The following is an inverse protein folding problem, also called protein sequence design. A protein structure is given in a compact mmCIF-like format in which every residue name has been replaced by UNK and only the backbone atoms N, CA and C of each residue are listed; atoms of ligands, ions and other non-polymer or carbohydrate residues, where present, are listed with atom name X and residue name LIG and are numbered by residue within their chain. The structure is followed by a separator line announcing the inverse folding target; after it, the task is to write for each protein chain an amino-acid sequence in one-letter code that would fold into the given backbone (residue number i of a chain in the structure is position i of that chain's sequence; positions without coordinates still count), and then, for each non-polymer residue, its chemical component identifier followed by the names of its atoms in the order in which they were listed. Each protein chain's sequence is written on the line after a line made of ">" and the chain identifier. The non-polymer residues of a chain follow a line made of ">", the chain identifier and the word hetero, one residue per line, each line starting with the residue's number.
data_IF_727765473581
#
_entry.id   IF_727765473581
#
_cell.length_a   1.000
_cell.length_b   1.000
_cell.length_c   1.000
_cell.angle_alpha   90.00
_cell.angle_beta   90.00
_cell.angle_gamma   90.00
#
_symmetry.space_group_name_H-M   'P 1'
#
loop_
_entity.id
_entity.type
_entity.pdbx_description
1 polymer ?
#
# COMPACT_ATOMS: atom_id res chain seq x y z
N UNK A 1 11.53 -13.37 8.29
CA UNK A 1 10.92 -13.43 7.26
C UNK A 1 9.37 -13.32 6.93
N UNK A 2 9.04 -12.28 6.79
CA UNK A 2 7.56 -12.52 6.35
C UNK A 2 7.30 -12.53 4.89
N UNK A 3 6.39 -13.22 4.81
CA UNK A 3 6.34 -13.80 2.60
C UNK A 3 4.63 -13.27 3.52
N UNK A 4 4.41 -12.11 2.14
CA UNK A 4 3.12 -11.50 1.78
C UNK A 4 2.61 -11.91 0.17
N UNK A 5 2.18 -12.96 0.47
CA UNK A 5 2.02 -13.73 -0.86
C UNK A 5 0.32 -13.50 -1.21
N UNK A 6 -0.09 -13.36 -2.21
CA UNK A 6 -1.45 -12.85 -2.44
C UNK A 6 -1.79 -14.38 -2.84
N UNK A 7 -1.51 -14.90 -3.39
CA UNK A 7 -1.80 -16.46 -3.90
C UNK A 7 -2.11 -16.89 -2.65
N UNK A 8 -1.38 -17.45 -1.79
CA UNK A 8 -1.40 -18.16 -0.59
C UNK A 8 -2.62 -18.25 0.52
N UNK A 9 -3.69 -18.39 -0.32
CA UNK A 9 -4.90 -18.46 0.17
C UNK A 9 -5.38 -19.53 1.18
N UNK A 10 -5.01 -20.43 1.32
CA UNK A 10 -5.12 -21.43 2.46
C UNK A 10 -4.49 -20.64 4.07
N UNK A 11 -3.31 -20.25 4.31
CA UNK A 11 -2.80 -19.39 5.46
C UNK A 11 -2.79 -17.78 4.60
N UNK A 12 -3.44 -17.06 4.50
CA UNK A 12 -3.16 -15.66 4.25
C UNK A 12 -2.46 -14.63 5.25
N UNK A 13 -2.06 -14.71 5.09
CA UNK A 13 -0.87 -13.28 5.60
C UNK A 13 -1.87 -11.65 5.77
N UNK A 14 -2.07 -11.20 7.06
CA UNK A 14 -3.19 -10.36 6.80
C UNK A 14 -2.58 -8.58 6.72
N UNK A 15 -3.16 -8.02 5.85
CA UNK A 15 -2.79 -6.74 5.94
C UNK A 15 -3.35 -5.64 5.41
N UNK A 16 -3.75 -4.89 7.10
CA UNK A 16 -5.37 -3.90 7.35
C UNK A 16 -4.98 -2.70 6.71
N UNK A 17 -4.70 -1.96 5.96
CA UNK A 17 -4.54 -0.73 5.69
C UNK A 17 -5.14 0.57 6.66
N UNK A 18 -5.80 -0.21 7.20
CA UNK A 18 -6.86 1.52 8.37
C UNK A 18 -6.20 0.54 9.59
N UNK A 19 -5.43 -0.29 9.84
CA UNK A 19 -4.87 0.04 11.30
C UNK A 19 -3.65 0.65 11.77
N UNK A 20 -3.09 1.41 11.04
CA UNK A 20 -1.75 1.95 11.23
C UNK A 20 -2.37 3.89 12.19
N UNK A 21 -3.50 3.92 12.19
CA UNK A 21 -3.65 5.31 13.11
C UNK A 21 -3.65 5.39 14.19
N UNK A 22 -2.84 5.95 15.49
CA UNK A 22 -3.05 6.27 16.97
C UNK A 22 -3.84 7.43 17.05
N UNK A 23 -3.33 8.81 16.64
CA UNK A 23 -4.12 9.43 16.81
C UNK A 23 -5.20 9.72 15.71
N UNK A 24 -6.32 10.69 15.60
CA UNK A 24 -7.17 11.11 14.55
C UNK A 24 -6.85 11.64 13.50
N UNK A 25 -5.61 12.23 13.57
CA UNK A 25 -4.80 12.99 12.39
C UNK A 25 -4.21 11.47 11.36
N UNK A 26 -3.46 10.86 12.18
CA UNK A 26 -2.69 9.39 11.31
C UNK A 26 -3.80 8.93 10.59
N UNK A 27 -5.20 8.40 11.29
CA UNK A 27 -6.23 7.63 10.58
C UNK A 27 -6.96 8.66 9.46
N UNK A 28 -6.67 9.84 9.76
CA UNK A 28 -7.07 10.36 8.41
C UNK A 28 -5.93 10.55 6.98
N UNK A 29 -4.90 10.45 7.64
CA UNK A 29 -3.58 10.47 6.60
C UNK A 29 -3.84 9.11 5.88
N UNK A 30 -4.28 7.94 6.75
CA UNK A 30 -4.58 6.72 6.40
C UNK A 30 -5.32 6.54 5.54
N UNK A 31 -6.69 7.36 5.70
CA UNK A 31 -8.06 7.77 4.53
C UNK A 31 -7.56 8.05 3.46
N UNK A 32 -6.75 9.21 3.67
CA UNK A 32 -6.51 10.13 2.49
C UNK A 32 -5.24 9.35 1.42
N UNK A 33 -4.95 8.58 1.81
CA UNK A 33 -3.97 7.65 0.96
C UNK A 33 -4.45 6.02 0.51
N UNK A 34 -5.60 6.01 1.16
CA UNK A 34 -6.05 4.79 0.55
C UNK A 34 -7.18 5.67 -0.68
N UNK A 35 -8.15 6.46 -0.32
CA UNK A 35 -8.86 7.11 -1.74
C UNK A 35 -7.78 7.63 -2.57
N UNK A 36 -6.92 8.25 -2.40
CA UNK A 36 -5.47 8.47 -3.49
C UNK A 36 -5.34 7.23 -4.38
N UNK A 37 -4.83 5.98 -3.68
CA UNK A 37 -4.71 4.74 -4.43
C UNK A 37 -5.64 4.44 -5.51
N UNK A 38 -6.85 4.70 -4.49
CA UNK A 38 -7.99 4.42 -5.41
C UNK A 38 -8.59 5.16 -6.68
N UNK A 39 -8.54 6.50 -6.24
CA UNK A 39 -8.31 7.28 -7.30
C UNK A 39 -7.66 7.13 -8.52
N UNK A 40 -6.15 6.62 -8.81
CA UNK A 40 -5.41 6.10 -9.18
C UNK A 40 -5.59 5.30 -10.12
N UNK A 41 -6.10 4.21 -9.01
CA UNK A 41 -6.34 2.57 -9.66
C UNK A 41 -7.43 3.07 -10.70
N UNK A 42 -8.48 3.96 -10.83
CA UNK A 42 -9.82 4.04 -11.48
C UNK A 42 -9.96 5.69 -11.81
N UNK A 43 -8.52 5.62 -12.28
CA UNK A 43 -8.58 7.46 -12.87
C UNK A 43 -10.36 7.89 -13.92
N UNK A 44 -10.38 6.94 -15.10
CA UNK A 44 -11.02 7.52 -15.78
C UNK A 44 -12.74 6.82 -15.69
N UNK A 45 -12.76 6.74 -14.21
CA UNK A 45 -14.49 6.30 -13.61
C UNK A 45 -14.53 7.19 -11.92
N UNK A 46 -13.40 7.56 -11.95
CA UNK A 46 -13.37 8.14 -10.52
C UNK A 46 -13.96 9.44 -9.82
N UNK A 47 -15.08 10.03 -9.64
CA UNK A 47 -15.86 11.41 -9.43
C UNK A 47 -15.81 11.88 -8.03
N UNK A 48 -16.18 12.99 -8.13
CA UNK A 48 -16.23 13.69 -6.36
C UNK A 48 -17.21 12.92 -5.27
N UNK A 49 -18.03 12.43 -5.72
CA UNK A 49 -19.19 11.54 -5.01
C UNK A 49 -18.28 10.05 -4.52
N UNK A 50 -17.95 9.79 -5.43
CA UNK A 50 -17.06 8.51 -5.01
C UNK A 50 -15.68 8.50 -3.86
N UNK A 51 -15.26 9.81 -4.02
CA UNK A 51 -13.99 9.95 -3.11
C UNK A 51 -14.97 10.71 -2.12
N UNK A 52 -16.14 10.82 -1.67
CA UNK A 52 -16.64 11.40 -0.76
C UNK A 52 -17.24 10.23 0.11
N UNK A 53 -18.00 9.51 -0.59
CA UNK A 53 -18.34 8.30 -0.12
C UNK A 53 -17.67 7.34 0.50
N UNK A 54 -16.36 7.25 -0.42
CA UNK A 54 -15.31 6.59 0.21
C UNK A 54 -14.70 6.72 1.16
N UNK A 55 -14.54 8.60 1.45
CA UNK A 55 -13.97 9.14 2.62
C UNK A 55 -14.41 8.80 3.49
N UNK A 56 -15.75 9.09 3.70
CA UNK A 56 -16.43 9.20 4.65
C UNK A 56 -16.65 7.95 5.39
N UNK A 57 -16.96 6.89 4.65
CA UNK A 57 -17.16 5.02 4.44
C UNK A 57 -16.03 5.14 5.59
N UNK A 58 -14.43 4.92 5.10
CA UNK A 58 -13.40 4.67 5.87
C UNK A 58 -12.97 5.31 6.61
N UNK A 59 -13.21 6.76 6.67
CA UNK A 59 -13.16 7.14 8.27
C UNK A 59 -14.04 6.91 9.12
N UNK A 60 -15.10 6.48 9.41
CA UNK A 60 -16.25 5.94 10.39
C UNK A 60 -15.56 4.53 10.42
N UNK A 61 -15.28 3.90 9.81
CA UNK A 61 -14.24 2.40 9.97
C UNK A 61 -12.90 2.72 10.94
N UNK A 62 -12.31 3.70 10.49
CA UNK A 62 -11.05 3.58 11.07
C UNK A 62 -11.17 4.13 12.46
N UNK A 63 -12.16 4.68 13.24
CA UNK A 63 -12.80 5.36 14.25
C UNK A 63 -13.61 4.27 15.06
N UNK A 64 -14.31 3.13 14.92
CA UNK A 64 -15.18 1.96 15.12
C UNK A 64 -14.72 0.78 15.19
N UNK A 65 -15.01 -0.29 16.07
CA UNK A 65 -15.16 -1.58 16.05
C UNK A 65 -15.82 -2.30 15.74
N UNK A 66 -15.98 -3.69 16.17
CA UNK A 66 -16.74 -4.24 15.80
C UNK A 66 -17.34 -5.27 16.82
N UNK A 67 -18.47 -5.64 17.83
CA UNK A 67 -18.84 -6.15 18.87
C UNK A 67 -17.86 -6.75 19.40
N UNK A 68 -17.08 -7.62 18.96
CA UNK A 68 -16.08 -8.43 19.66
C UNK A 68 -14.72 -7.37 20.25
N UNK A 69 -14.61 -6.17 19.22
CA UNK A 69 -13.28 -5.36 19.86
C UNK A 69 -12.60 -4.86 18.95
N UNK A 70 -12.83 -5.55 17.66
CA UNK A 70 -11.58 -6.28 16.78
C UNK A 70 -12.04 -4.69 15.98
N UNK A 71 -10.58 -4.12 14.97
CA UNK A 71 -10.83 -3.40 14.19
C UNK A 71 -11.68 -3.82 12.84
N UNK A 72 -12.21 -3.02 12.08
CA UNK A 72 -12.86 -2.74 10.73
C UNK A 72 -11.97 -3.21 9.92
N UNK A 73 -11.73 -3.39 8.52
CA UNK A 73 -10.87 -3.23 7.06
C UNK A 73 -11.75 -2.80 6.40
N UNK A 74 -10.84 -2.52 4.59
CA UNK A 74 -11.34 -2.19 4.07
C UNK A 74 -12.60 -2.78 3.53
N UNK A 75 -12.55 -4.09 3.78
CA UNK A 75 -14.09 -5.06 3.24
C UNK A 75 -14.81 -4.97 3.88
N UNK A 76 -15.19 -4.25 4.49
CA UNK A 76 -16.52 -3.28 5.49
C UNK A 76 -17.45 -2.50 4.75
N UNK A 77 -16.22 -1.98 4.28
CA UNK A 77 -17.13 -0.80 3.32
C UNK A 77 -18.28 -0.54 2.78
N UNK A 78 -18.57 -2.17 1.72
CA UNK A 78 -19.77 -2.62 1.42
C UNK A 78 -20.95 -2.72 1.95
N UNK A 79 -20.65 -3.03 3.22
CA UNK A 79 -21.80 -3.35 4.33
C UNK A 79 -22.58 -2.32 5.12
N UNK A 80 -21.29 -1.37 5.31
CA UNK A 80 -21.55 -0.14 6.02
C UNK A 80 -22.48 1.14 4.91
N UNK A 81 -22.16 0.68 3.74
CA UNK A 81 -23.34 1.36 2.83
C UNK A 81 -24.71 0.79 2.35
N UNK A 82 -24.72 -0.60 2.84
CA UNK A 82 -26.03 -1.79 2.13
C UNK A 82 -26.72 -1.93 3.47
N UNK A 83 -25.88 -2.33 4.19
CA UNK A 83 -26.84 -2.72 5.39
C UNK A 83 -27.31 -1.31 6.52
N UNK A 84 -28.30 -1.56 6.54
CA UNK A 84 -29.00 -0.28 7.83
C UNK A 84 -28.51 -1.00 8.90
N UNK A 85 -28.55 -2.05 9.39
CA UNK A 85 -28.31 -3.01 10.60
C UNK A 85 -27.08 -2.83 11.16
N UNK A 86 -26.08 -2.71 10.24
CA UNK A 86 -24.75 -2.73 10.58
C UNK A 86 -24.36 -0.99 10.28
N UNK A 87 -24.91 -0.31 9.80
CA UNK A 87 -24.66 1.44 9.66
C UNK A 87 -24.92 1.50 10.93
N UNK A 88 -26.23 1.23 11.40
CA UNK A 88 -26.80 2.36 12.88
C UNK A 88 -25.73 1.81 14.08
N UNK A 89 -25.12 0.37 13.96
CA UNK A 89 -24.56 0.13 14.88
C UNK A 89 -23.22 1.10 14.74
N UNK A 90 -22.68 0.55 13.49
CA UNK A 90 -20.89 1.37 13.69
C UNK A 90 -21.66 3.14 14.10
N UNK A 91 -22.17 3.70 12.67
CA UNK A 91 -22.84 5.28 13.24
C UNK A 91 -23.23 5.69 14.59
N UNK A 92 -23.87 4.71 15.71
CA UNK A 92 -23.67 5.17 16.86
C UNK A 92 -22.95 5.03 18.13
N UNK A 93 -21.31 4.70 17.28
CA UNK A 93 -20.43 4.38 18.39
C UNK A 93 -19.89 6.30 18.82
N UNK A 94 -19.60 5.98 19.85
CA UNK A 94 -19.00 7.50 20.76
C UNK A 94 -17.89 7.69 20.07
N UNK A 95 -16.83 6.83 19.17
CA UNK A 95 -15.69 7.07 18.29
C UNK A 95 -16.02 8.03 16.81
N UNK A 96 -16.69 7.96 16.57
CA UNK A 96 -17.64 8.50 15.40
C UNK A 96 -16.82 9.63 15.31
N UNK A 97 -15.98 10.09 14.34
CA UNK A 97 -16.03 11.75 13.95
C UNK A 97 -17.48 12.91 13.84
N UNK A 98 -17.51 14.28 13.97
CA UNK A 98 -18.59 14.69 14.12
C UNK A 98 -18.38 15.73 12.28
N UNK A 99 -17.24 15.11 11.78
CA UNK A 99 -16.82 15.35 10.37
C UNK A 99 -17.71 14.81 9.46
N UNK A 100 -18.05 13.67 9.78
CA UNK A 100 -18.57 12.29 8.90
C UNK A 100 -20.34 12.24 9.29
N UNK A 101 -20.35 12.51 10.95
CA UNK A 101 -21.93 12.57 10.99
C UNK A 101 -23.23 13.56 9.54
N UNK A 102 -22.29 14.65 9.35
CA UNK A 102 -23.80 15.43 8.50
C UNK A 102 -23.60 14.68 7.33
N UNK A 103 -22.82 13.95 6.94
CA UNK A 103 -22.73 13.16 5.56
C UNK A 103 -23.97 11.85 5.82
N UNK A 104 -23.39 11.04 7.60
CA UNK A 104 -24.58 9.95 7.72
C UNK A 104 -25.87 10.27 7.60
N UNK A 105 -26.12 11.11 8.62
CA UNK A 105 -27.62 11.75 8.71
C UNK A 105 -27.92 12.70 7.15
N UNK A 106 -27.23 13.16 6.18
CA UNK A 106 -27.62 13.36 4.79
C UNK A 106 -28.18 12.42 3.93
N UNK A 107 -27.62 10.87 3.99
CA UNK A 107 -27.51 9.89 3.91
C UNK A 107 -28.79 8.97 3.94
N UNK A 108 -29.49 9.42 5.34
CA UNK A 108 -30.15 8.66 5.96
C UNK A 108 -31.47 9.10 5.46
N UNK A 109 -31.78 10.64 4.97
CA UNK A 109 -32.92 11.11 4.65
C UNK A 109 -32.51 10.47 2.82
N UNK A 110 -31.84 10.37 2.31
CA UNK A 110 -32.06 9.59 0.78
C UNK A 110 -33.06 8.80 0.99
N UNK A 111 -33.75 8.87 -0.43
CA UNK A 111 -34.41 7.57 -0.82
C UNK A 111 -33.51 6.37 -0.95
N UNK A 112 -34.00 5.17 -1.05
CA UNK A 112 -33.56 3.79 -1.82
C UNK A 112 -33.15 4.23 -2.99
N UNK A 113 -33.52 4.59 -4.29
CA UNK A 113 -33.06 4.79 -5.31
C UNK A 113 -31.95 6.09 -5.57
N UNK A 114 -31.73 6.75 -4.59
CA UNK A 114 -31.15 8.27 -4.75
C UNK A 114 -29.49 8.03 -4.29
N UNK A 115 -30.52 6.93 -3.00
CA UNK A 115 -29.09 5.95 -1.97
C UNK A 115 -28.25 5.17 -2.95
N UNK A 116 -28.92 4.50 -3.59
CA UNK A 116 -28.38 3.44 -4.74
C UNK A 116 -26.98 4.05 -5.67
N UNK A 117 -27.43 5.27 -6.08
CA UNK A 117 -27.32 5.97 -7.09
C UNK A 117 -25.83 6.87 -6.64
N UNK A 118 -26.09 7.18 -5.51
CA UNK A 118 -24.57 7.83 -4.64
C UNK A 118 -23.49 6.68 -4.42
N UNK A 119 -23.88 5.71 -4.52
CA UNK A 119 -23.40 4.62 -3.83
C UNK A 119 -22.75 3.64 -4.80
N UNK A 120 -23.55 3.32 -5.62
CA UNK A 120 -23.38 2.57 -7.06
C UNK A 120 -21.94 2.54 -7.30
N UNK A 121 -21.30 4.05 -8.08
CA UNK A 121 -20.03 3.68 -8.24
C UNK A 121 -19.10 3.31 -7.31
N UNK A 122 -19.24 3.04 -6.02
CA UNK A 122 -18.41 3.24 -5.49
C UNK A 122 -18.30 1.59 -4.70
N UNK A 123 -19.56 1.07 -4.79
CA UNK A 123 -19.85 -0.07 -4.65
C UNK A 123 -19.30 -0.96 -5.72
N UNK A 124 -19.30 -0.41 -6.64
CA UNK A 124 -18.72 -1.38 -8.35
C UNK A 124 -17.06 -1.51 -8.38
N UNK A 125 -16.21 -0.49 -7.30
CA UNK A 125 -15.01 -0.48 -7.30
C UNK A 125 -14.43 -1.28 -6.32
N UNK A 126 -15.36 -1.29 -4.83
CA UNK A 126 -14.84 -2.36 -3.70
C UNK A 126 -15.64 -3.29 -4.49
N UNK A 127 -16.43 -3.53 -5.29
CA UNK A 127 -16.47 -5.14 -5.81
C UNK A 127 -15.22 -5.67 -5.97
N UNK A 128 -14.54 -5.10 -6.73
CA UNK A 128 -12.57 -5.52 -7.33
C UNK A 128 -12.29 -6.35 -6.19
N UNK A 129 -12.01 -5.52 -4.51
CA UNK A 129 -11.47 -6.11 -3.73
C UNK A 129 -12.15 -7.33 -2.98
N UNK A 130 -13.68 -6.95 -2.94
CA UNK A 130 -14.42 -8.24 -2.30
C UNK A 130 -14.50 -9.77 -3.26
N UNK A 131 -14.95 -9.37 -4.05
CA UNK A 131 -14.72 -10.91 -5.16
C UNK A 131 -14.04 -11.61 -5.50
N UNK A 132 -12.60 -11.17 -5.17
CA UNK A 132 -10.85 -11.40 -5.45
C UNK A 132 -10.54 -12.20 -3.96
N UNK A 133 -10.76 -13.27 -4.06
CA UNK A 133 -10.55 -14.37 -2.82
C UNK A 133 -9.15 -14.07 -1.93
N UNK A 134 -7.73 -13.53 -2.96
CA UNK A 134 -6.90 -13.05 -2.48
C UNK A 134 -6.68 -11.58 -1.68
N UNK A 135 -7.45 -10.89 -1.87
CA UNK A 135 -7.48 -9.64 -1.47
C UNK A 135 -8.58 -9.51 -0.93
N UNK A 136 -9.74 -10.22 -0.45
CA UNK A 136 -10.21 -10.17 0.51
C UNK A 136 -10.31 -11.07 1.71
N UNK A 137 -9.75 -12.02 1.61
CA UNK A 137 -8.49 -12.52 2.65
C UNK A 137 -7.76 -11.98 3.09
N UNK A 138 -6.57 -11.48 2.56
CA UNK A 138 -5.51 -10.59 2.62
C UNK A 138 -5.73 -9.02 3.59
N UNK A 139 -7.04 -8.60 3.01
CA UNK A 139 -7.25 -7.23 3.33
C UNK A 139 -8.53 -7.16 4.34
N UNK A 140 -8.89 -8.12 4.16
CA UNK A 140 -10.13 -8.22 5.13
C UNK A 140 -9.85 -8.82 6.51
N UNK A 141 -8.43 -9.09 7.17
CA UNK A 141 -7.84 -9.62 8.15
C UNK A 141 -8.28 -7.74 9.07
N UNK A 142 -9.20 -8.16 10.60
CA UNK A 142 -8.81 -7.11 11.71
C UNK A 142 -7.07 -6.88 11.78
N UNK A 143 -6.58 -7.57 12.13
CA UNK A 143 -5.20 -7.64 12.14
C UNK A 143 -4.27 -7.72 11.09
N UNK A 144 -3.33 -7.24 10.62
CA UNK A 144 -2.29 -7.45 9.44
C UNK A 144 -0.69 -7.39 10.08
N UNK A 145 0.25 -7.48 8.89
CA UNK A 145 1.54 -6.68 9.22
C UNK A 145 1.39 -5.36 9.51
N UNK A 146 2.77 -4.81 10.54
CA UNK A 146 2.72 -3.76 10.73
C UNK A 146 3.64 -3.04 9.28
N UNK A 147 4.00 -3.08 8.82
CA UNK A 147 5.14 -2.47 7.94
C UNK A 147 6.69 -1.63 8.92
N UNK A 148 5.94 -0.84 9.47
CA UNK A 148 6.67 0.14 10.20
C UNK A 148 7.72 -1.10 11.23
N UNK A 149 7.28 -2.32 11.62
CA UNK A 149 8.21 -3.36 12.00
C UNK A 149 9.25 -3.31 11.26
N UNK A 150 9.55 -3.38 9.96
CA UNK A 150 11.03 -3.26 8.91
C UNK A 150 11.85 -2.40 9.78
N UNK A 151 11.14 -1.20 10.57
CA UNK A 151 12.69 -0.04 10.87
C UNK A 151 12.55 -0.17 12.03
N UNK A 152 11.76 -0.99 13.20
CA UNK A 152 11.77 -1.04 14.58
C UNK A 152 12.37 -2.68 14.93
N UNK A 153 11.62 -3.63 14.38
CA UNK A 153 12.41 -4.99 14.59
C UNK A 153 13.02 -5.42 13.64
N UNK A 154 13.20 -4.86 12.46
CA UNK A 154 14.65 -5.60 11.44
C UNK A 154 13.50 -6.76 10.87
N UNK A 155 12.29 -6.39 10.32
CA UNK A 155 11.44 -7.26 9.90
C UNK A 155 12.73 -7.29 7.97
N UNK A 156 12.49 -8.63 7.82
CA UNK A 156 12.62 -8.65 6.28
C UNK A 156 11.40 -8.71 5.50
N UNK A 157 11.04 -8.16 4.51
CA UNK A 157 9.25 -8.48 4.27
C UNK A 157 9.57 -8.64 2.65
N UNK A 158 8.85 -9.99 2.13
CA UNK A 158 8.69 -10.44 0.90
C UNK A 158 7.32 -10.30 0.00
N UNK A 159 7.03 -9.44 -0.89
CA UNK A 159 6.03 -9.52 -1.44
C UNK A 159 6.26 -10.25 -2.80
N UNK A 160 5.68 -10.97 -3.43
CA UNK A 160 5.60 -11.39 -4.54
C UNK A 160 4.35 -11.24 -5.24
N UNK A 161 4.71 -10.07 -6.24
CA UNK A 161 3.28 -9.01 -7.11
C UNK A 161 3.33 -9.57 -8.39
N UNK A 162 3.77 -11.34 -8.26
CA UNK A 162 4.11 -12.15 -10.20
C UNK A 162 2.63 -11.84 -11.01
N UNK A 163 2.45 -11.22 -11.71
CA UNK A 163 1.01 -10.90 -12.71
C UNK A 163 0.59 -11.59 -13.05
N UNK A 164 1.25 -12.72 -13.69
CA UNK A 164 0.72 -14.11 -14.17
C UNK A 164 -0.35 -14.93 -13.04
N UNK A 165 0.29 -15.24 -11.87
CA UNK A 165 -0.14 -15.43 -10.75
C UNK A 165 -1.31 -14.75 -9.97
N UNK A 166 -1.00 -13.43 -10.11
CA UNK A 166 -1.93 -12.85 -9.14
C UNK A 166 -3.27 -11.47 -9.38
N UNK A 167 -2.48 -11.40 -10.89
CA UNK A 167 -3.35 -10.71 -11.98
C UNK A 167 -2.82 -9.49 -11.82
N UNK A 168 -2.94 -8.59 -12.88
CA UNK A 168 -1.91 -7.34 -13.06
C UNK A 168 -2.95 -6.08 -11.98
N UNK A 169 -4.40 -6.19 -12.25
CA UNK A 169 -4.73 -5.29 -11.10
C UNK A 169 -4.68 -4.96 -9.89
N UNK A 170 -4.76 -6.15 -9.61
CA UNK A 170 -4.78 -7.02 -7.87
C UNK A 170 -2.69 -6.54 -7.48
N UNK A 171 -1.95 -7.55 -8.51
CA UNK A 171 -0.43 -6.60 -8.53
C UNK A 171 -0.14 -5.20 -8.18
N UNK A 172 -0.79 -4.47 -9.05
CA UNK A 172 -0.91 -2.68 -9.13
C UNK A 172 -1.53 -2.67 -7.41
N UNK A 173 -2.81 -3.00 -7.21
CA UNK A 173 -2.91 -1.97 -6.00
C UNK A 173 -2.18 -2.77 -4.45
N UNK A 174 -2.08 -4.12 -4.52
CA UNK A 174 -1.39 -4.20 -3.43
C UNK A 174 0.25 -3.81 -3.09
N UNK A 175 0.93 -3.85 -4.53
CA UNK A 175 2.18 -2.74 -4.74
C UNK A 175 2.28 -1.81 -4.28
N UNK A 176 1.17 -0.41 -4.68
CA UNK A 176 0.78 0.48 -4.09
C UNK A 176 0.14 0.81 -2.68
N UNK A 177 -0.59 0.15 -2.01
CA UNK A 177 -1.03 0.18 -1.00
C UNK A 177 0.13 -0.20 -0.07
N UNK A 178 0.96 -1.05 -0.07
CA UNK A 178 2.25 -1.13 0.39
C UNK A 178 3.27 -0.73 0.37
N UNK A 179 3.54 0.21 -0.38
CA UNK A 179 4.16 1.34 -1.29
C UNK A 179 4.11 2.54 -0.05
N UNK A 180 2.34 2.98 0.04
CA UNK A 180 2.15 4.42 0.77
C UNK A 180 2.38 3.81 2.00
N UNK A 181 1.62 2.68 2.50
CA UNK A 181 1.94 2.21 3.83
C UNK A 181 3.54 2.36 4.73
N UNK A 182 4.57 1.77 3.60
CA UNK A 182 6.00 1.67 3.91
C UNK A 182 6.07 3.21 3.96
N UNK A 183 5.50 4.31 3.06
CA UNK A 183 5.91 5.44 3.16
C UNK A 183 5.59 6.41 4.13
N UNK A 184 4.60 6.14 4.52
CA UNK A 184 3.66 7.03 5.84
C UNK A 184 4.67 6.29 7.24
N UNK A 185 5.01 5.01 7.33
CA UNK A 185 5.76 4.77 8.22
C UNK A 185 7.28 5.27 8.51
N UNK A 186 7.49 5.62 6.83
CA UNK A 186 9.32 5.88 6.76
C UNK A 186 8.53 7.94 7.24
N UNK A 187 7.61 8.57 7.02
CA UNK A 187 7.50 9.44 7.10
C UNK A 187 7.28 9.95 8.72
N UNK A 188 6.45 9.26 9.53
CA UNK A 188 6.48 8.89 10.99
C UNK A 188 7.61 9.12 11.60
N UNK A 189 8.97 8.38 10.69
CA UNK A 189 10.35 8.27 11.72
C UNK A 189 10.74 9.99 11.48
N UNK A 190 9.97 11.12 11.37
CA UNK A 190 10.43 12.31 11.62
C UNK A 190 10.50 12.76 12.98
N UNK A 191 9.49 12.30 13.74
CA UNK A 191 9.63 11.63 15.29
C UNK A 191 10.64 11.01 16.01
N UNK A 192 11.79 10.51 14.95
CA UNK A 192 12.80 9.86 15.58
C UNK A 192 13.74 10.51 15.65
N UNK A 193 14.94 10.86 16.48
CA UNK A 193 15.97 11.53 16.47
C UNK A 193 16.75 10.47 14.85
N UNK A 194 17.85 11.53 14.55
CA UNK A 194 18.58 11.16 13.34
C UNK A 194 19.47 9.72 13.72
N UNK A 195 20.02 10.19 14.98
CA UNK A 195 21.14 8.90 15.08
C UNK A 195 20.24 7.41 15.68
N UNK A 196 19.45 7.67 16.18
CA UNK A 196 18.31 6.90 16.68
C UNK A 196 17.77 5.77 15.34
N UNK A 197 17.69 6.24 13.93
CA UNK A 197 17.16 6.10 12.82
C UNK A 197 17.80 4.84 12.25
N UNK A 198 17.65 3.50 12.77
CA UNK A 198 18.09 2.41 11.63
C UNK A 198 17.42 2.32 10.49
N UNK A 199 18.52 2.27 9.55
CA UNK A 199 18.10 2.12 7.93
C UNK A 199 17.63 0.74 7.59
N UNK A 200 16.88 0.89 6.19
CA UNK A 200 15.61 -0.28 6.02
C UNK A 200 16.10 0.24 4.52
N UNK A 201 15.75 -0.95 3.57
CA UNK A 201 16.18 -1.12 2.49
C UNK A 201 14.94 -1.68 1.58
N UNK A 202 14.41 -1.21 0.50
CA UNK A 202 13.10 -1.42 -0.39
C UNK A 202 13.34 -1.82 -1.27
N UNK A 203 13.42 -3.03 -1.82
CA UNK A 203 13.86 -3.31 -3.80
C UNK A 203 12.37 -3.76 -4.10
N UNK A 204 12.45 -2.63 -5.19
CA UNK A 204 11.34 -2.48 -5.99
C UNK A 204 11.58 -3.11 -7.34
N UNK A 205 11.42 -4.22 -7.65
CA UNK A 205 11.26 -4.97 -9.24
C UNK A 205 10.73 -4.04 -9.90
N UNK A 206 10.47 -4.17 -11.58
CA UNK A 206 9.79 -3.42 -12.07
C UNK A 206 8.86 -1.93 -11.30
N UNK A 207 9.67 -1.29 -10.81
CA UNK A 207 8.87 -0.11 -9.90
C UNK A 207 7.97 0.79 -10.94
N UNK A 208 7.98 0.64 -11.63
CA UNK A 208 6.87 1.07 -12.90
C UNK A 208 5.50 0.95 -12.85
N UNK A 209 5.47 -0.82 -12.47
CA UNK A 209 3.97 -1.26 -12.40
C UNK A 209 3.80 -0.64 -10.29
N UNK A 210 4.32 -0.20 -9.82
CA UNK A 210 4.29 0.21 -8.61
C UNK A 210 3.54 1.95 -8.25
N UNK A 211 3.95 2.59 -9.50
CA UNK A 211 4.05 3.57 -9.58
C UNK A 211 2.92 4.39 -10.27
N UNK A 212 2.28 3.22 -11.22
CA UNK A 212 0.80 3.33 -11.86
C UNK A 212 0.03 4.26 -11.21
N UNK A 213 -0.35 3.80 -9.86
CA UNK A 213 -1.20 4.26 -8.59
C UNK A 213 -1.06 5.51 -7.82
N UNK A 214 0.36 6.27 -7.95
CA UNK A 214 0.61 7.43 -7.37
C UNK A 214 0.57 8.83 -8.09
N UNK A 215 -0.03 9.77 -7.41
CA UNK A 215 0.50 11.36 -8.38
C UNK A 215 2.11 11.49 -8.66
N UNK A 216 2.44 11.47 -9.75
CA UNK A 216 4.03 11.61 -10.56
C UNK A 216 4.56 12.51 -9.63
N UNK A 217 4.07 13.17 -8.55
CA UNK A 217 4.86 13.97 -7.39
C UNK A 217 5.08 13.11 -6.23
N UNK A 218 4.23 11.95 -5.45
CA UNK A 218 4.21 11.25 -4.39
C UNK A 218 5.86 10.88 -4.50
N UNK A 219 6.33 9.83 -5.52
CA UNK A 219 7.52 8.98 -5.95
C UNK A 219 8.42 9.84 -5.69
N UNK A 220 8.30 11.55 -6.60
CA UNK A 220 9.35 12.29 -6.67
C UNK A 220 9.94 12.76 -5.10
N UNK A 221 8.93 12.82 -4.36
CA UNK A 221 9.26 13.09 -2.87
C UNK A 221 9.66 12.27 -1.95
N UNK A 222 9.22 11.30 -2.24
CA UNK A 222 9.79 9.94 -1.80
C UNK A 222 11.17 9.45 -1.93
N UNK A 223 11.68 9.97 -3.21
CA UNK A 223 12.59 9.77 -3.35
C UNK A 223 13.78 10.63 -2.68
N UNK A 224 13.23 12.30 -2.93
CA UNK A 224 13.94 13.03 -2.19
C UNK A 224 14.36 13.00 -0.87
N UNK A 225 13.42 12.43 0.30
CA UNK A 225 13.10 12.68 1.50
C UNK A 225 13.34 11.10 2.02
N UNK A 226 13.24 10.14 1.54
CA UNK A 226 13.29 8.32 2.16
C UNK A 226 14.85 8.75 2.50
N UNK A 227 15.99 9.19 2.26
CA UNK A 227 17.10 9.27 2.83
C UNK A 227 17.24 9.55 3.75
N UNK A 228 16.68 11.01 4.17
CA UNK A 228 17.20 11.40 5.71
C UNK A 228 15.65 11.15 6.58
N UNK A 229 14.86 10.19 5.94
CA UNK A 229 14.77 9.21 7.01
C UNK A 229 15.23 7.92 7.42
N UNK A 230 15.89 7.83 6.32
CA UNK A 230 16.64 5.99 6.68
C UNK A 230 15.89 5.15 5.69
N UNK A 231 15.23 5.23 4.94
CA UNK A 231 14.72 4.46 4.20
C UNK A 231 15.88 4.04 2.69
N UNK A 232 16.66 3.87 2.28
CA UNK A 232 17.26 3.19 0.90
C UNK A 232 16.09 2.66 -0.14
N UNK A 233 16.44 3.05 -1.21
CA UNK A 233 15.49 2.52 -2.10
C UNK A 233 16.62 1.60 -3.32
N UNK A 234 16.12 0.85 -3.68
CA UNK A 234 17.12 0.30 -5.33
C UNK A 234 15.51 0.07 -6.40
N UNK A 235 15.55 0.96 -7.14
CA UNK A 235 14.29 0.74 -8.12
C UNK A 235 15.04 -0.45 -9.56
N UNK A 236 14.35 -1.07 -10.13
CA UNK A 236 15.09 -1.68 -11.57
C UNK A 236 13.42 -1.62 -12.40
N UNK A 237 13.79 -0.92 -13.50
CA UNK A 237 12.93 -0.89 -14.62
C UNK A 237 13.73 -1.41 -16.05
N UNK A 238 12.86 -1.48 -16.99
CA UNK A 238 13.31 -2.20 -18.19
C UNK A 238 13.81 -0.60 -19.40
N UNK A 239 12.55 0.14 -19.32
CA UNK A 239 13.00 1.26 -20.27
C UNK A 239 12.57 2.38 -19.50
N UNK A 240 13.11 4.05 -19.61
CA UNK A 240 12.82 4.73 -18.82
C UNK A 240 11.57 5.41 -19.62
N UNK A 241 11.23 5.50 -21.16
CA UNK A 241 10.05 5.90 -21.21
C UNK A 241 8.77 5.30 -20.80
N UNK A 242 8.45 4.29 -19.59
CA UNK A 242 7.34 3.37 -18.93
C UNK A 242 7.49 4.26 -18.20
N UNK A 243 8.30 5.63 -17.91
CA UNK A 243 8.01 6.23 -16.54
C UNK A 243 7.54 7.60 -16.91
N UNK A 244 6.20 8.31 -16.11
CA UNK A 244 5.72 9.50 -16.41
C UNK A 244 7.42 10.50 -16.80
N UNK A 245 7.46 11.74 -17.37
CA UNK A 245 9.00 12.43 -17.28
C UNK A 245 9.27 12.92 -15.92
N UNK A 246 7.91 13.44 -15.33
CA UNK A 246 8.32 14.11 -13.50
C UNK A 246 9.13 13.17 -13.07
N UNK A 247 8.66 11.36 -13.35
CA UNK A 247 9.29 10.62 -12.07
C UNK A 247 10.78 10.22 -12.91
N UNK A 248 10.61 10.41 -14.23
CA UNK A 248 12.49 10.00 -14.87
C UNK A 248 12.94 11.22 -14.26
N UNK A 249 12.72 12.26 -14.24
CA UNK A 249 13.78 13.43 -13.56
C UNK A 249 14.04 13.39 -12.32
N UNK A 250 12.75 13.33 -11.32
CA UNK A 250 13.05 12.63 -10.11
C UNK A 250 14.67 11.28 -9.59
N UNK A 251 14.08 10.57 -10.57
CA UNK A 251 14.70 9.28 -10.85
C UNK A 251 16.50 9.66 -10.92
N UNK A 252 16.65 10.06 -12.40
CA UNK A 252 17.87 10.54 -12.62
C UNK A 252 18.36 11.67 -11.70
N UNK A 253 17.85 12.70 -11.28
CA UNK A 253 18.21 13.58 -10.32
C UNK A 253 18.50 13.21 -9.04
N UNK A 254 18.18 12.01 -8.32
CA UNK A 254 18.07 11.74 -6.87
C UNK A 254 18.78 10.17 -6.64
N UNK A 255 18.92 9.27 -7.47
CA UNK A 255 19.61 7.77 -7.64
C UNK A 255 20.82 8.32 -7.92
N UNK A 256 22.02 8.90 -7.34
CA UNK A 256 23.07 8.90 -7.13
C UNK A 256 23.94 7.70 -7.47
N UNK A 257 24.14 6.38 -7.51
CA UNK A 257 24.11 4.97 -8.24
C UNK A 257 23.22 4.84 -9.12
N UNK A 258 23.83 4.42 -9.86
CA UNK A 258 23.16 4.02 -11.36
C UNK A 258 23.98 2.65 -11.76
N UNK A 259 23.45 1.79 -12.24
CA UNK A 259 23.67 0.33 -12.44
C UNK A 259 22.42 0.18 -14.16
N UNK A 260 23.34 0.34 -15.23
CA UNK A 260 22.65 0.05 -16.28
C UNK A 260 23.51 -0.86 -17.10
N UNK A 261 22.48 -2.05 -17.05
CA UNK A 261 22.91 -3.28 -18.42
C UNK A 261 22.17 -2.27 -19.68
N UNK A 262 22.92 -3.45 -20.49
CA UNK A 262 22.84 -3.06 -22.30
C UNK A 262 21.42 -2.70 -22.04
N UNK A 263 21.81 -1.36 -22.92
CA UNK A 263 20.41 -0.26 -23.13
C UNK A 263 19.83 -0.10 -24.55
N UNK A 264 18.51 0.04 -25.22
CA UNK A 264 18.39 0.60 -26.21
C UNK A 264 18.39 2.14 -26.28
N UNK A 265 18.54 2.53 -28.03
CA UNK A 265 19.11 3.86 -28.68
C UNK A 265 18.56 4.94 -27.86
N UNK A 266 17.29 5.23 -27.49
CA UNK A 266 16.80 6.35 -26.36
C UNK A 266 17.56 6.83 -25.13
N UNK A 267 16.97 5.46 -24.64
CA UNK A 267 17.69 5.60 -23.21
C UNK A 267 19.25 5.22 -23.26
N UNK A 268 19.99 4.72 -23.99
CA UNK A 268 21.37 5.29 -24.31
C UNK A 268 21.68 6.53 -24.08
N UNK A 269 21.42 7.22 -25.02
CA UNK A 269 21.41 9.11 -25.32
C UNK A 269 21.24 9.05 -24.11
N UNK A 270 19.93 9.09 -23.76
CA UNK A 270 19.56 10.10 -22.40
C UNK A 270 20.67 9.61 -21.20
N UNK A 271 21.15 8.60 -20.84
CA UNK A 271 22.47 8.25 -19.85
C UNK A 271 23.26 8.43 -19.80
N UNK A 272 24.03 8.77 -21.14
CA UNK A 272 25.37 9.25 -21.88
C UNK A 272 25.75 10.60 -21.28
N UNK A 273 24.48 11.34 -21.25
CA UNK A 273 24.99 12.63 -20.18
C UNK A 273 25.57 12.61 -18.88
N UNK A 274 24.90 11.26 -18.59
CA UNK A 274 25.51 11.25 -16.89
C UNK A 274 26.53 10.18 -17.10
N UNK A 275 27.20 9.55 -17.97
CA UNK A 275 27.91 8.38 -18.13
C UNK A 275 28.99 9.44 -18.65
N UNK A 276 28.99 10.04 -19.80
CA UNK A 276 30.17 10.95 -20.09
C UNK A 276 31.01 11.47 -19.11
N UNK A 277 32.44 11.58 -19.47
CA UNK A 277 32.74 11.29 -21.00
C UNK A 277 33.38 9.80 -20.99
N UNK A 278 33.42 9.29 -19.90
CA UNK A 278 34.06 8.20 -19.57
C UNK A 278 33.13 6.41 -20.66
N UNK A 279 32.09 6.70 -20.71
CA UNK A 279 30.90 6.02 -21.75
C UNK A 279 30.29 6.82 -22.90
N UNK A 280 30.31 6.46 -24.16
CA UNK A 280 28.99 6.94 -24.87
C UNK A 280 27.76 6.40 -24.84
N UNK A 281 27.11 6.48 -25.62
CA UNK A 281 25.66 6.09 -26.01
C UNK A 281 26.07 4.83 -26.58
N UNK A 282 27.20 4.78 -27.50
CA UNK A 282 27.65 3.21 -28.69
C UNK A 282 27.86 2.13 -27.18
N UNK A 283 28.83 3.04 -26.51
CA UNK A 283 29.33 1.50 -25.37
C UNK A 283 28.41 1.39 -24.56
N UNK A 284 26.91 2.13 -23.70
CA UNK A 284 25.91 1.58 -22.99
C UNK A 284 25.10 0.72 -23.85
N UNK A 285 24.70 0.57 -25.50
CA UNK A 285 24.28 -0.06 -26.21
C UNK A 285 25.12 -1.60 -26.46
N UNK A 286 26.39 -1.52 -25.90
CA UNK A 286 27.55 -2.49 -26.83
C UNK A 286 27.58 -3.36 -25.36
N UNK A 287 27.11 -3.19 -24.42
CA UNK A 287 27.65 -3.60 -23.19
C UNK A 287 26.50 -5.35 -23.69
N UNK A 288 27.47 -6.55 -23.29
CA UNK A 288 27.16 -7.87 -23.47
C UNK A 288 26.53 -8.24 -22.14
N UNK A 289 25.84 -9.61 -22.51
CA UNK A 289 24.96 -9.93 -21.28
C UNK A 289 25.76 -9.97 -20.46
N UNK A 290 25.57 -10.23 -18.89
CA UNK A 290 25.91 -9.64 -17.40
C UNK A 290 27.05 -8.60 -17.21
N UNK A 291 27.10 -7.76 -18.81
CA UNK A 291 28.01 -6.51 -18.11
C UNK A 291 27.16 -5.47 -18.05
N UNK A 292 28.19 -4.44 -16.89
CA UNK A 292 27.10 -3.54 -16.82
C UNK A 292 28.08 -2.21 -16.34
N UNK A 293 27.47 -1.05 -17.08
CA UNK A 293 28.30 0.12 -16.66
C UNK A 293 27.19 0.82 -15.42
N UNK A 294 28.27 0.94 -14.15
CA UNK A 294 28.36 0.99 -12.77
C UNK A 294 28.59 2.51 -12.27
N UNK A 295 28.01 3.84 -12.42
CA UNK A 295 28.18 4.90 -12.03
C UNK A 295 27.83 4.76 -10.42
N UNK A 296 28.79 4.78 -9.33
CA UNK A 296 28.45 4.23 -7.97
C UNK A 296 28.58 5.87 -7.12
N UNK A 297 28.13 6.09 -6.59
CA UNK A 297 28.33 7.19 -5.05
C UNK A 297 29.06 6.41 -3.69
N UNK A 298 29.55 7.11 -3.41
CA UNK A 298 30.69 6.28 -2.43
C UNK A 298 31.27 7.81 -1.22
N UNK A 299 30.63 7.71 -0.16
CA UNK A 299 31.26 8.72 0.77
C UNK A 299 30.53 9.91 0.07
N UNK A 300 29.18 9.82 -0.55
CA UNK A 300 28.41 11.36 -0.58
C UNK A 300 29.27 11.68 -2.23
N UNK A 301 30.26 11.17 -2.98
CA UNK A 301 30.70 11.74 -4.26
C UNK A 301 30.56 10.32 -5.23
N UNK A 302 29.67 11.02 -6.41
CA UNK A 302 29.49 10.27 -7.57
C UNK A 302 31.51 10.12 -7.85
N UNK A 303 31.45 8.87 -8.30
CA UNK A 303 32.44 8.57 -8.78
C UNK A 303 32.53 8.55 -10.76
N UNK A 304 33.98 8.16 -11.53
CA UNK A 304 33.72 8.40 -12.58
C UNK A 304 32.93 6.64 -13.15
N UNK A 305 31.95 6.66 -13.95
CA UNK A 305 31.91 5.49 -14.39
C UNK A 305 32.68 4.63 -15.00
N UNK A 306 32.30 3.42 -14.17
CA UNK A 306 32.92 2.00 -14.85
C UNK A 306 32.60 0.92 -15.15
N UNK A 307 33.10 -0.28 -16.13
CA UNK A 307 32.04 -1.75 -16.63
C UNK A 307 32.73 -2.52 -15.19
N UNK A 308 31.54 -3.32 -14.75
CA UNK A 308 31.60 -4.56 -14.20
C UNK A 308 30.99 -6.06 -15.09
N UNK A 309 31.16 -6.93 -14.64
CA UNK A 309 30.37 -8.28 -14.90
C UNK A 309 29.47 -8.52 -13.54
N UNK A 310 28.08 -8.85 -13.92
CA UNK A 310 27.47 -9.17 -12.73
C UNK A 310 27.90 -11.03 -12.36
N UNK A 311 27.67 -11.10 -11.46
CA UNK A 311 28.04 -12.65 -10.89
C UNK A 311 27.03 -13.43 -11.24
N UNK A 312 26.98 -14.47 -11.90
CA UNK A 312 25.71 -15.69 -11.63
C UNK A 312 25.02 -15.88 -10.41
N UNK A 313 24.02 -15.88 -10.06
CA UNK A 313 23.37 -16.19 -8.68
C UNK A 313 24.07 -17.72 -8.38
N UNK A 314 24.59 -17.87 -7.07
CA UNK A 314 25.16 -19.00 -6.49
C UNK A 314 24.02 -19.82 -6.19
N UNK A 315 24.92 -21.24 -5.71
CA UNK A 315 23.66 -22.09 -5.69
C UNK A 315 22.36 -21.90 -4.81
N UNK A 316 21.51 -22.81 -4.88
CA UNK A 316 20.73 -22.39 -4.15
C UNK A 316 20.60 -23.01 -2.38
N UNK A 317 20.64 -21.88 -1.77
CA UNK A 317 21.06 -22.51 -0.22
C UNK A 317 19.52 -22.94 0.12
N UNK A 318 18.28 -22.90 -0.13
CA UNK A 318 17.51 -23.36 0.70
C UNK A 318 16.24 -23.24 -0.21
N UNK A 319 15.27 -24.38 -0.52
CA UNK A 319 14.06 -24.81 -1.05
C UNK A 319 12.79 -22.93 -0.86
N UNK A 320 12.82 -22.32 -1.74
CA UNK A 320 11.73 -21.22 -1.30
C UNK A 320 10.20 -21.23 -1.61
N UNK A 321 9.70 -22.49 -1.73
CA UNK A 321 8.39 -23.64 -1.00
C UNK A 321 8.23 -23.42 -0.06
N UNK A 322 9.57 -23.94 0.91
CA UNK A 322 9.43 -24.48 2.52
C UNK A 322 9.74 -23.47 3.26
N UNK A 323 10.50 -22.50 2.67
CA UNK A 323 10.54 -21.09 3.29
C UNK A 323 9.13 -20.29 3.47
N UNK A 324 8.85 -20.14 2.10
CA UNK A 324 7.55 -19.41 2.21
C UNK A 324 6.56 -19.77 2.89
N UNK A 325 6.02 -21.33 2.87
CA UNK A 325 5.18 -22.30 3.70
C UNK A 325 4.93 -22.13 5.41
N UNK A 326 6.37 -22.12 5.94
CA UNK A 326 7.03 -21.67 7.27
C UNK A 326 6.75 -20.36 7.77
N UNK A 327 6.71 -19.56 6.82
CA UNK A 327 6.38 -18.24 6.47
C UNK A 327 4.56 -17.86 7.18
N UNK A 328 3.81 -18.35 5.96
CA UNK A 328 2.56 -18.91 5.81
C UNK A 328 1.51 -19.38 7.30
N UNK A 329 2.71 -20.73 7.46
CA UNK A 329 2.20 -21.19 9.01
C UNK A 329 2.58 -19.71 10.00
N UNK A 330 3.44 -19.01 10.41
CA UNK A 330 3.60 -18.61 11.68
C UNK A 330 3.02 -17.20 11.60
N UNK A 331 2.76 -16.78 11.04
CA UNK A 331 2.45 -15.33 10.42
C UNK A 331 0.72 -15.62 9.55
N UNK A 332 0.60 -16.37 8.53
CA UNK A 332 -0.80 -16.18 8.46
C UNK A 332 -2.08 -16.88 9.32
N UNK A 333 -3.12 -16.37 9.03
CA UNK A 333 -4.72 -17.26 9.60
C UNK A 333 -5.34 -18.07 8.70
N UNK A 334 -5.08 -19.38 9.16
CA UNK A 334 -6.24 -20.36 8.49
C UNK A 334 -7.55 -19.55 8.02
N UNK A 335 -7.80 -19.98 6.21
CA UNK A 335 -8.52 -19.46 5.50
C UNK A 335 -9.92 -19.46 6.52
N UNK A 336 -10.49 -20.44 6.64
CA UNK A 336 -11.61 -20.94 7.58
C UNK A 336 -11.93 -19.76 8.62
N UNK A 337 -10.84 -19.13 9.51
CA UNK A 337 -10.78 -18.24 10.54
C UNK A 337 -11.25 -17.25 9.82
N UNK A 338 -9.92 -16.80 8.85
CA UNK A 338 -10.48 -15.63 8.17
C UNK A 338 -11.71 -15.03 7.55
N UNK A 339 -12.33 -16.18 7.46
CA UNK A 339 -14.03 -15.95 6.51
C UNK A 339 -15.16 -15.97 7.33
N UNK A 340 -14.69 -17.01 8.98
CA UNK A 340 -15.36 -16.49 10.15
C UNK A 340 -15.79 -14.91 10.98
N UNK A 341 -14.11 -14.83 10.90
CA UNK A 341 -13.98 -13.35 11.26
C UNK A 341 -14.66 -12.48 10.54
N UNK A 342 -14.23 -12.33 9.41
CA UNK A 342 -15.18 -11.40 8.60
C UNK A 342 -16.67 -11.54 8.49
N UNK A 343 -17.30 -12.21 9.02
CA UNK A 343 -19.40 -12.56 9.27
C UNK A 343 -19.05 -12.19 10.36
N UNK A 344 -18.82 -12.75 11.57
CA UNK A 344 -19.11 -12.16 12.81
C UNK A 344 -18.38 -10.55 13.02
N UNK A 345 -17.84 -9.95 12.74
CA UNK A 345 -17.70 -8.41 12.44
C UNK A 345 -18.88 -7.55 11.56
N UNK A 346 -19.99 -8.13 11.30
CA UNK A 346 -20.59 -7.51 10.44
C UNK A 346 -22.01 -7.96 11.21
N UNK A 347 -22.01 -8.95 12.06
CA UNK A 347 -23.15 -8.94 12.67
C UNK A 347 -22.93 -8.17 14.12
N UNK A 348 -24.02 -7.79 14.06
CA UNK A 348 -24.78 -6.46 15.26
C UNK A 348 -25.03 -7.50 16.08
N UNK A 349 -25.08 -6.81 17.20
CA UNK A 349 -25.35 -7.78 18.85
C UNK A 349 -27.07 -7.22 18.43
N UNK A 350 -27.97 -8.63 18.53
CA UNK A 350 -29.12 -8.38 18.75
C UNK A 350 -29.66 -8.40 20.18
N UNK A 351 -30.18 -7.09 20.27
CA UNK A 351 -31.11 -7.02 21.37
C UNK A 351 -30.04 -5.70 22.67
N UNK A 352 -29.45 -5.16 22.41
CA UNK A 352 -29.08 -3.85 23.02
C UNK A 352 -29.79 -2.70 23.00
N UNK A 353 -31.06 -2.90 23.84
CA UNK A 353 -31.79 -0.97 23.90
C UNK A 353 -30.99 -0.43 24.43
N UNK A 354 -30.31 0.80 23.96
CA UNK A 354 -29.78 1.53 24.36
C UNK A 354 -30.75 2.63 24.71
N UNK A 355 -30.70 1.96 26.68
CA UNK A 355 -31.33 2.66 27.54
C UNK A 355 -31.10 3.56 27.73
N UNK A 356 -31.87 5.17 27.19
CA UNK A 356 -32.21 6.48 27.73
C UNK A 356 -32.19 6.17 28.65
N UNK A 357 -30.98 6.78 29.59
CA UNK A 357 -30.49 7.25 31.07
C UNK A 357 -31.93 7.99 31.69
N UNK A 358 -32.88 7.13 32.37
CA UNK A 358 -33.72 8.13 33.00
C UNK A 358 -33.09 9.30 34.21
N UNK A 359 -32.90 10.17 33.87
CA UNK A 359 -32.46 11.33 35.07
C UNK A 359 -33.51 11.07 36.35
N UNK A 360 -33.51 10.10 37.20
CA UNK A 360 -33.83 10.18 38.58
C UNK A 360 -33.78 11.33 39.20
N UNK A 361 -34.66 12.10 39.71
CA UNK A 361 -34.48 13.03 40.53
C UNK A 361 -34.34 12.62 41.99
N UNK A 362 -34.02 13.17 42.85
CA UNK A 362 -33.61 13.68 43.82
C UNK A 362 -32.75 14.89 44.77
N UNK A 363 -32.66 16.14 45.23
CA UNK A 363 -34.14 16.42 46.15
C UNK A 363 -34.06 17.48 45.87
#
# INVERSE_FOLDING_TARGET
>A
MIVLDPSATDFPVGFNVLQVGRSEHERELVVDHVVHVFSELWRPSWGPRTSDVLRNGLLTLTHTRAADGSAFALTEVPELLLNPTFRRFVTAQAGVPDSVRSFWAAYEHMSEGERAQVIGPSLNKLRTLTTRTSLRLMLGQSKGIDLADVFRKRRIVLVPLSKGVVGTETAHLLGSLLMAALWQATLGRAAVPAEKRRPAWAYLDEFQDVLRLGSDNELADMLAQARGLGLGLTLAHQYLDQLPRQVQSAVLGTARSQVAFQLDHDDARTLEKRFAPAMTAADLKGLPVYEVAVRASVGGQTRLPATGVTRPLGPQLHDAAVLSEQSHQRYGTPRADVEAALRSRIETPTGARIGRAKRGGAS
#
